data_IF_324575375262
#
_entry.id   IF_324575375262
#
_cell.length_a   1.000
_cell.length_b   1.000
_cell.length_c   1.000
_cell.angle_alpha   90.00
_cell.angle_beta   90.00
_cell.angle_gamma   90.00
#
_symmetry.space_group_name_H-M   'P 1'
#
loop_
_entity.id
_entity.type
_entity.pdbx_description
1 polymer ?
#
# COMPACT_ATOMS: atom_id res chain seq x y z
N UNK A 1 12.45 22.35 -6.99
CA UNK A 1 12.43 22.03 -5.20
C UNK A 1 12.92 21.09 -4.58
N UNK A 2 12.48 19.95 -4.95
CA UNK A 2 12.77 18.52 -4.66
C UNK A 2 14.20 18.39 -4.28
N UNK A 3 14.88 18.25 -5.43
CA UNK A 3 16.36 18.20 -5.92
C UNK A 3 17.34 19.16 -4.89
N UNK A 4 16.24 20.31 -4.66
CA UNK A 4 17.74 21.20 -4.14
C UNK A 4 17.65 21.26 -2.82
N UNK A 5 16.63 20.60 -2.11
CA UNK A 5 16.25 20.37 -0.61
C UNK A 5 17.63 18.98 -0.38
N UNK A 6 17.02 17.65 -1.28
CA UNK A 6 18.36 16.83 -0.81
C UNK A 6 20.13 17.05 -0.84
N UNK A 7 19.86 18.29 -1.21
CA UNK A 7 21.54 19.00 -0.98
C UNK A 7 22.30 18.91 0.07
N UNK A 8 20.97 19.56 0.82
CA UNK A 8 21.48 19.92 2.51
C UNK A 8 20.83 18.56 3.79
N UNK A 9 22.05 17.87 3.85
CA UNK A 9 21.06 17.02 5.13
C UNK A 9 20.78 17.71 6.57
N UNK A 10 19.96 18.77 6.67
CA UNK A 10 20.19 18.78 8.46
C UNK A 10 18.40 18.50 8.71
N UNK A 11 18.34 18.50 9.74
CA UNK A 11 16.76 17.88 10.38
C UNK A 11 15.79 18.40 10.24
N UNK A 12 15.81 19.36 9.05
CA UNK A 12 14.48 20.58 9.21
C UNK A 12 14.51 19.74 7.70
N UNK A 13 15.43 20.37 6.89
CA UNK A 13 15.66 19.70 5.27
C UNK A 13 15.13 17.89 5.34
N UNK A 14 15.11 17.08 6.10
CA UNK A 14 14.94 15.62 6.44
C UNK A 14 13.58 16.04 6.93
N UNK A 15 12.40 17.22 7.60
CA UNK A 15 10.91 16.85 7.80
C UNK A 15 10.66 17.83 7.13
N UNK A 16 11.12 18.66 5.90
CA UNK A 16 10.38 19.34 4.69
C UNK A 16 10.31 18.24 4.03
N UNK A 17 11.59 17.20 3.44
CA UNK A 17 10.70 16.37 2.41
C UNK A 17 10.22 15.24 2.71
N UNK A 18 10.00 14.94 4.31
CA UNK A 18 8.73 13.82 4.83
C UNK A 18 6.94 14.45 4.56
N UNK A 19 6.81 15.94 4.60
CA UNK A 19 5.67 16.58 4.08
C UNK A 19 5.98 16.77 2.63
N UNK A 20 6.60 16.99 2.01
CA UNK A 20 6.36 17.39 0.69
C UNK A 20 5.98 15.80 0.19
N UNK A 21 6.67 14.86 0.61
CA UNK A 21 6.69 13.41 0.44
C UNK A 21 4.93 13.23 0.73
N UNK A 22 4.17 13.30 1.41
CA UNK A 22 2.91 13.32 2.44
C UNK A 22 1.82 14.36 1.22
N UNK A 23 2.34 15.21 0.70
CA UNK A 23 1.52 16.12 0.20
C UNK A 23 1.78 14.91 -1.28
N UNK A 24 2.31 14.54 -1.70
CA UNK A 24 2.51 14.06 -3.32
C UNK A 24 1.56 12.58 -2.74
N UNK A 25 1.55 11.73 -1.97
CA UNK A 25 0.84 11.09 -1.56
C UNK A 25 -0.59 11.18 -1.80
N UNK A 26 -1.17 12.33 -0.92
CA UNK A 26 -2.53 12.84 -0.67
C UNK A 26 -2.87 13.12 -2.05
N UNK A 27 -1.87 13.97 -3.24
CA UNK A 27 -1.97 13.91 -4.22
C UNK A 27 -2.53 13.02 -5.16
N UNK A 28 -1.52 12.12 -5.04
CA UNK A 28 -1.59 11.23 -6.22
C UNK A 28 -2.91 9.91 -5.74
N UNK A 29 -3.46 9.53 -4.07
CA UNK A 29 -4.42 9.51 -3.80
C UNK A 29 -5.77 9.96 -3.88
N UNK A 30 -5.55 11.36 -4.51
CA UNK A 30 -7.09 12.14 -4.86
C UNK A 30 -7.29 11.97 -6.38
N UNK A 31 -5.88 11.47 -7.33
CA UNK A 31 -5.96 11.39 -8.64
C UNK A 31 -6.59 10.00 -8.51
N UNK A 32 -6.07 9.22 -7.90
CA UNK A 32 -6.81 7.84 -8.11
C UNK A 32 -8.03 7.59 -7.97
N UNK A 33 -8.09 8.18 -6.92
CA UNK A 33 -9.82 7.94 -6.51
C UNK A 33 -10.72 8.80 -8.16
N UNK A 34 -10.31 9.77 -8.64
CA UNK A 34 -11.01 10.51 -9.67
C UNK A 34 -10.94 9.40 -11.03
N UNK A 35 -9.81 9.09 -11.25
CA UNK A 35 -9.30 7.85 -12.03
C UNK A 35 -10.67 6.60 -12.16
N UNK A 36 -10.35 6.12 -10.82
CA UNK A 36 -11.20 4.75 -10.54
C UNK A 36 -13.10 5.52 -10.38
N UNK A 37 -13.21 6.45 -10.23
CA UNK A 37 -14.54 7.01 -10.62
C UNK A 37 -14.66 7.17 -11.76
N UNK A 38 -14.00 7.36 -12.92
CA UNK A 38 -14.01 7.62 -14.42
C UNK A 38 -14.44 5.74 -14.79
N UNK A 39 -15.58 6.17 -15.99
CA UNK A 39 -16.23 4.96 -16.70
C UNK A 39 -15.31 4.83 -17.55
N UNK A 40 -14.40 5.11 -18.18
CA UNK A 40 -13.12 5.14 -19.48
C UNK A 40 -11.74 5.08 -18.28
N UNK A 41 -12.01 4.36 -17.70
CA UNK A 41 -10.20 4.46 -17.06
C UNK A 41 -9.49 2.91 -17.80
N UNK A 42 -8.89 3.16 -18.73
CA UNK A 42 -7.90 1.92 -19.95
C UNK A 42 -7.35 1.19 -18.87
N UNK A 43 -7.26 0.01 -18.54
CA UNK A 43 -6.85 -0.92 -17.66
C UNK A 43 -6.25 -1.38 -18.37
N UNK A 44 -4.91 -1.67 -18.72
CA UNK A 44 -4.03 -2.18 -19.33
C UNK A 44 -3.47 -3.67 -18.67
N UNK A 45 -4.26 -4.49 -19.00
CA UNK A 45 -3.52 -5.85 -18.54
C UNK A 45 -2.77 -7.09 -19.64
N UNK A 46 -1.41 -7.07 -18.79
CA UNK A 46 -0.71 -7.85 -19.56
C UNK A 46 0.37 -8.91 -18.30
N UNK A 47 0.75 -9.80 -18.64
CA UNK A 47 1.75 -10.38 -17.40
C UNK A 47 2.99 -9.98 -17.16
N UNK A 48 2.84 -9.48 -15.83
CA UNK A 48 3.62 -8.85 -15.16
C UNK A 48 4.77 -9.73 -14.31
N UNK A 49 5.59 -9.41 -14.47
CA UNK A 49 6.74 -9.87 -13.28
C UNK A 49 6.80 -9.22 -11.74
N UNK A 50 6.05 -9.73 -10.93
CA UNK A 50 5.84 -9.59 -9.44
C UNK A 50 6.60 -9.21 -8.75
N UNK A 51 7.97 -9.56 -8.57
CA UNK A 51 8.98 -8.99 -8.02
C UNK A 51 9.60 -7.79 -8.48
N UNK A 52 9.46 -7.16 -9.66
CA UNK A 52 9.59 -5.75 -10.26
C UNK A 52 8.86 -5.05 -9.68
N UNK A 53 7.57 -5.02 -9.61
CA UNK A 53 6.22 -4.01 -8.99
C UNK A 53 6.43 -4.03 -7.10
N UNK A 54 6.93 -5.04 -6.73
CA UNK A 54 7.51 -5.38 -5.67
C UNK A 54 8.33 -4.37 -4.71
N UNK A 55 9.58 -4.69 -5.92
CA UNK A 55 10.79 -3.58 -5.75
C UNK A 55 10.34 -2.34 -5.91
N UNK A 56 9.55 -1.97 -6.82
CA UNK A 56 9.59 -0.46 -7.10
C UNK A 56 9.08 0.59 -5.63
N UNK A 57 8.01 -0.87 -5.08
CA UNK A 57 7.39 0.09 -4.46
C UNK A 57 8.37 0.37 -3.20
N UNK A 58 9.04 -0.92 -2.96
CA UNK A 58 9.91 -0.90 -1.31
C UNK A 58 10.98 0.40 -1.61
N UNK A 59 11.55 0.61 -3.37
CA UNK A 59 12.34 1.56 -3.66
C UNK A 59 11.61 2.78 -2.82
N UNK A 60 10.62 3.13 -3.76
CA UNK A 60 9.97 4.47 -3.48
C UNK A 60 9.62 4.67 -1.65
N UNK A 61 9.44 3.46 -1.02
CA UNK A 61 9.23 3.88 0.63
C UNK A 61 10.44 3.37 1.24
N UNK A 62 11.69 3.13 1.20
CA UNK A 62 12.66 2.94 1.47
C UNK A 62 13.65 4.11 2.08
N UNK A 63 13.34 5.58 1.95
CA UNK A 63 13.81 6.73 2.75
C UNK A 63 12.75 6.98 4.44
N UNK A 64 11.56 6.29 4.44
CA UNK A 64 10.58 6.11 5.28
C UNK A 64 10.74 5.24 6.06
N UNK A 65 11.03 4.08 5.84
CA UNK A 65 11.38 2.73 6.65
C UNK A 65 12.90 3.26 7.25
N UNK A 66 14.02 3.69 6.47
CA UNK A 66 15.00 4.42 7.40
C UNK A 66 14.79 5.38 8.42
N UNK A 67 14.18 6.42 8.30
CA UNK A 67 13.84 7.16 8.58
C UNK A 67 12.98 7.19 10.11
N UNK A 68 12.11 5.66 10.00
CA UNK A 68 11.36 5.26 11.45
C UNK A 68 12.05 3.84 11.83
N UNK A 69 13.20 3.74 11.57
CA UNK A 69 13.90 2.81 11.87
C UNK A 69 12.86 1.07 11.89
N UNK A 70 12.34 1.05 10.99
CA UNK A 70 11.29 0.10 10.67
C UNK A 70 11.98 -0.91 9.67
N UNK A 71 12.28 -2.41 10.11
CA UNK A 71 12.81 -3.39 9.43
C UNK A 71 12.03 -3.66 8.42
N UNK A 72 12.38 -3.77 7.19
CA UNK A 72 11.86 -4.34 6.21
C UNK A 72 12.30 -5.66 5.58
N UNK A 73 11.32 -6.65 5.32
CA UNK A 73 12.03 -8.02 5.34
C UNK A 73 11.11 -8.36 4.21
N UNK A 74 11.84 -8.87 2.51
CA UNK A 74 11.14 -8.99 1.62
C UNK A 74 12.78 -10.15 0.88
N UNK A 75 12.21 -11.30 0.51
CA UNK A 75 12.82 -12.28 -0.43
C UNK A 75 12.09 -12.29 -1.42
N UNK A 76 13.31 -11.54 -2.60
CA UNK A 76 12.94 -11.91 -4.02
C UNK A 76 12.15 -13.16 -5.11
N UNK A 77 10.90 -13.15 -5.55
CA UNK A 77 9.88 -14.38 -6.14
C UNK A 77 10.16 -14.10 -7.85
N UNK A 78 10.12 -15.35 -8.24
CA UNK A 78 9.98 -15.16 -9.41
C UNK A 78 8.60 -15.57 -10.44
N UNK A 79 7.72 -14.49 -9.64
CA UNK A 79 6.45 -15.45 -10.28
C UNK A 79 5.49 -13.87 -11.06
N UNK A 80 4.95 -14.61 -11.86
CA UNK A 80 3.95 -13.34 -13.51
C UNK A 80 2.68 -13.60 -12.83
N UNK A 81 1.89 -12.58 -12.84
CA UNK A 81 0.51 -12.27 -12.45
C UNK A 81 0.51 -11.62 -13.74
N UNK A 82 -1.04 -11.96 -14.22
CA UNK A 82 -1.68 -10.88 -14.99
C UNK A 82 -2.87 -9.90 -14.08
N UNK A 83 -2.72 -8.70 -14.57
CA UNK A 83 -2.64 -7.33 -13.77
C UNK A 83 -2.49 -6.09 -14.56
N UNK A 84 -2.74 -4.95 -14.23
CA UNK A 84 -2.29 -3.79 -14.48
C UNK A 84 -1.41 -3.09 -13.40
N UNK A 85 0.19 -3.41 -13.98
CA UNK A 85 0.98 -3.03 -13.50
C UNK A 85 1.02 -1.71 -12.15
N UNK A 86 0.59 -0.41 -12.73
CA UNK A 86 -0.15 0.65 -12.57
C UNK A 86 -0.93 0.90 -11.32
N UNK A 87 -1.75 -0.38 -11.40
CA UNK A 87 -2.89 -0.37 -10.14
C UNK A 87 -2.27 -1.25 -9.28
N UNK A 88 -1.70 -2.52 -9.37
CA UNK A 88 -0.95 -3.36 -8.04
C UNK A 88 -0.07 -2.39 -7.31
N UNK A 89 0.83 -1.67 -8.05
CA UNK A 89 1.99 -0.85 -7.90
C UNK A 89 0.76 0.21 -6.84
N UNK A 90 0.39 0.64 -7.08
CA UNK A 90 -1.00 1.66 -6.40
C UNK A 90 -1.46 0.77 -4.68
N UNK A 91 -1.86 -0.15 -4.67
CA UNK A 91 -2.13 -1.04 -3.91
C UNK A 91 -1.02 -1.15 -3.03
N UNK A 92 -0.19 -1.76 -3.28
CA UNK A 92 1.01 -2.34 -2.77
C UNK A 92 1.64 -1.00 -1.80
N UNK A 93 1.56 0.01 -2.63
CA UNK A 93 2.00 1.38 -1.77
C UNK A 93 1.16 2.05 -0.58
N UNK A 94 0.31 2.05 -1.19
CA UNK A 94 -1.47 2.21 0.17
C UNK A 94 -0.90 1.13 1.10
N UNK A 95 -0.84 0.11 1.05
CA UNK A 95 -0.62 -1.08 2.16
C UNK A 95 0.79 -0.63 3.37
N UNK A 96 1.94 -0.48 2.35
CA UNK A 96 3.01 0.00 2.65
C UNK A 96 3.11 1.15 3.31
N UNK A 97 2.16 2.21 2.89
CA UNK A 97 2.13 3.22 4.04
C UNK A 97 1.37 3.23 5.33
N UNK A 98 0.65 2.60 4.80
CA UNK A 98 -0.05 2.25 6.30
C UNK A 98 0.37 1.50 6.97
N UNK A 99 0.95 0.59 6.63
CA UNK A 99 2.43 -0.68 7.69
C UNK A 99 3.25 0.32 8.21
N UNK A 100 3.74 1.14 7.18
CA UNK A 100 4.85 2.52 8.16
C UNK A 100 4.26 3.61 8.82
N UNK A 101 3.09 3.68 8.74
CA UNK A 101 2.37 4.61 9.64
C UNK A 101 1.85 4.27 11.08
N UNK A 102 1.60 2.71 10.68
CA UNK A 102 0.71 2.01 12.12
C UNK A 102 2.24 1.47 13.19
N UNK A 103 2.90 1.58 12.41
CA UNK A 103 3.78 0.51 12.72
C UNK A 103 5.10 1.58 13.99
N UNK A 104 5.08 1.57 15.40
CA UNK A 104 6.59 2.39 15.67
C UNK A 104 7.83 1.74 16.05
N UNK A 105 7.80 0.46 15.91
CA UNK A 105 9.35 -0.45 16.14
C UNK A 105 8.42 -2.08 15.16
N UNK A 106 9.34 -1.79 14.92
CA UNK A 106 9.30 -3.92 14.45
C UNK A 106 9.77 -4.18 13.22
N UNK A 107 9.27 -4.53 12.02
CA UNK A 107 9.53 -4.90 11.13
C UNK A 107 8.17 -5.15 10.15
N UNK A 108 8.04 -4.47 8.75
CA UNK A 108 7.09 -5.40 8.23
C UNK A 108 7.86 -5.95 7.30
N UNK A 109 7.15 -7.42 6.77
CA UNK A 109 7.24 -8.20 6.40
C UNK A 109 6.69 -8.43 5.05
N UNK A 110 7.02 -8.79 3.30
CA UNK A 110 6.88 -9.08 2.64
C UNK A 110 6.50 -10.32 2.12
N UNK A 111 5.48 -11.46 1.66
CA UNK A 111 5.65 -12.68 1.13
C UNK A 111 5.23 -12.91 0.29
N UNK A 112 5.03 -13.96 -0.90
CA UNK A 112 3.97 -14.31 -1.68
C UNK A 112 4.23 -15.90 -1.94
N UNK A 113 3.12 -15.83 -1.83
CA UNK A 113 3.16 -17.80 -1.35
C UNK A 113 2.82 -18.36 -3.17
N UNK A 114 3.56 -19.90 -3.40
CA UNK A 114 3.23 -20.35 -4.58
C UNK A 114 1.49 -20.53 -5.15
N UNK A 115 0.56 -19.95 -4.58
CA UNK A 115 -0.78 -19.71 -5.35
C UNK A 115 -0.64 -18.52 -5.53
N UNK A 116 0.08 -17.56 -5.42
CA UNK A 116 0.11 -16.08 -6.19
C UNK A 116 -0.20 -15.14 -5.13
N UNK A 117 -0.44 -15.62 -3.83
CA UNK A 117 -1.18 -14.67 -2.70
C UNK A 117 0.37 -13.63 -2.14
N UNK A 118 0.00 -12.53 -2.19
CA UNK A 118 1.02 -11.26 -1.67
C UNK A 118 0.69 -11.05 0.02
N UNK A 119 1.47 -10.77 0.35
CA UNK A 119 1.26 -10.63 1.56
C UNK A 119 1.69 -9.89 2.43
N UNK A 120 1.55 -8.83 2.86
CA UNK A 120 2.47 -7.58 3.30
C UNK A 120 1.94 -7.77 5.09
N UNK A 121 2.74 -8.27 5.76
CA UNK A 121 2.68 -8.04 7.69
C UNK A 121 3.42 -6.81 8.43
N UNK A 122 2.61 -6.11 9.32
CA UNK A 122 3.41 -5.37 9.64
C UNK A 122 3.41 -5.67 11.52
N UNK A 123 4.51 -5.01 12.46
CA UNK A 123 4.02 -5.77 13.85
C UNK A 123 3.49 -4.07 14.62
N UNK A 124 2.90 -3.47 13.82
CA UNK A 124 2.09 -2.55 14.14
C UNK A 124 0.95 -2.69 15.42
N UNK A 125 0.35 -1.57 15.44
CA UNK A 125 -0.67 -1.23 16.74
C UNK A 125 -1.89 -2.03 16.75
N UNK A 126 -1.71 -3.27 15.15
CA UNK A 126 -3.24 -3.60 14.99
C UNK A 126 -4.79 -2.87 14.76
N UNK A 127 -5.66 -3.42 14.57
CA UNK A 127 -6.78 -2.96 13.94
C UNK A 127 -8.00 -3.93 14.95
N UNK A 128 -8.81 -3.24 16.00
CA UNK A 128 -9.78 -3.84 16.50
C UNK A 128 -10.74 -4.75 15.82
N UNK A 129 -11.31 -6.02 16.37
CA UNK A 129 -12.25 -6.65 15.99
C UNK A 129 -13.77 -6.40 14.88
N UNK A 130 -13.86 -5.25 16.12
CA UNK A 130 -15.16 -4.02 15.86
C UNK A 130 -15.10 -3.68 14.23
N UNK A 131 -13.61 -2.88 14.05
CA UNK A 131 -13.26 -2.18 12.86
C UNK A 131 -12.65 -2.85 11.44
N UNK A 132 -12.66 -3.96 11.72
CA UNK A 132 -11.97 -5.18 10.77
C UNK A 132 -12.53 -5.07 9.24
N UNK A 133 -13.82 -5.48 9.62
CA UNK A 133 -14.79 -5.87 8.77
C UNK A 133 -15.31 -4.37 7.46
N UNK A 134 -14.75 -3.41 8.52
CA UNK A 134 -15.34 -1.87 8.06
C UNK A 134 -14.19 -1.21 7.06
N UNK A 135 -12.55 -1.63 7.51
CA UNK A 135 -11.36 -0.86 6.93
C UNK A 135 -11.36 -0.49 5.57
N UNK A 136 -12.55 -1.13 5.02
CA UNK A 136 -12.44 -1.67 3.13
C UNK A 136 -13.59 -0.18 3.07
N UNK A 137 -14.46 0.32 4.09
CA UNK A 137 -15.32 1.27 3.79
C UNK A 137 -14.77 2.84 3.57
N UNK A 138 -15.93 3.18 2.40
CA UNK A 138 -15.55 4.74 1.91
C UNK A 138 -14.75 5.45 3.51
N UNK A 139 -14.22 6.46 3.58
CA UNK A 139 -14.11 7.44 4.72
C UNK A 139 -14.20 6.72 6.18
N UNK A 140 -13.97 5.12 6.12
CA UNK A 140 -13.36 5.25 7.55
C UNK A 140 -12.10 5.25 8.22
N UNK A 141 -12.40 5.60 9.38
CA UNK A 141 -10.75 5.98 9.69
C UNK A 141 -10.93 5.03 11.30
N UNK A 142 -11.38 4.01 11.43
CA UNK A 142 -11.10 3.80 12.91
C UNK A 142 -10.88 4.53 13.89
N UNK A 143 -10.78 3.91 15.39
CA UNK A 143 -11.10 4.88 16.46
C UNK A 143 -9.21 5.52 16.19
N UNK A 144 -8.15 4.84 16.17
CA UNK A 144 -6.91 5.30 16.08
C UNK A 144 -6.52 6.41 14.54
N UNK A 145 -7.66 6.29 14.06
CA UNK A 145 -7.39 7.24 12.42
C UNK A 145 -8.11 8.65 12.81
N UNK A 146 -9.44 8.42 13.77
CA UNK A 146 -9.84 9.78 14.34
C UNK A 146 -9.22 10.96 14.94
N UNK A 147 -8.40 10.00 15.99
CA UNK A 147 -7.10 11.14 16.80
C UNK A 147 -6.04 11.37 15.83
N UNK A 148 -5.88 10.72 14.68
CA UNK A 148 -4.69 10.95 14.00
C UNK A 148 -5.49 11.92 12.64
N UNK A 149 -5.97 13.35 12.94
CA UNK A 149 -6.34 14.07 11.96
C UNK A 149 -5.69 14.28 10.43
N UNK A 150 -4.89 13.11 10.29
CA UNK A 150 -4.12 12.98 9.09
C UNK A 150 -4.42 11.95 8.34
N UNK A 151 -5.86 11.41 8.76
CA UNK A 151 -6.56 10.01 7.85
C UNK A 151 -7.59 10.32 6.87
N UNK A 152 -7.71 10.10 5.94
CA UNK A 152 -8.76 10.59 5.01
C UNK A 152 -9.77 9.46 5.07
N UNK A 153 -9.37 8.64 5.15
CA UNK A 153 -9.93 7.10 5.17
C UNK A 153 -10.43 6.58 3.52
N UNK A 154 -9.73 7.08 2.51
CA UNK A 154 -9.64 6.50 1.41
C UNK A 154 -8.88 5.40 1.00
N UNK A 155 -7.67 5.30 1.63
CA UNK A 155 -6.27 4.93 1.23
C UNK A 155 -6.95 3.07 0.61
N UNK A 156 -7.54 2.29 1.97
CA UNK A 156 -7.84 1.31 1.70
C UNK A 156 -9.21 0.69 0.94
N UNK A 157 -10.17 1.95 0.77
CA UNK A 157 -10.97 2.02 -0.02
C UNK A 157 -10.50 1.86 -1.46
N UNK A 158 -9.74 2.78 -1.71
CA UNK A 158 -9.45 2.66 -3.05
C UNK A 158 -8.76 1.19 -3.48
N UNK A 159 -7.78 0.77 -2.59
CA UNK A 159 -6.93 -0.56 -2.84
C UNK A 159 -8.02 -1.77 -3.20
N UNK A 160 -9.64 -1.66 -1.84
CA UNK A 160 -10.93 -2.43 -2.42
C UNK A 160 -11.07 -2.43 -3.80
N UNK A 161 -11.35 -0.93 -3.99
CA UNK A 161 -11.66 -0.90 -5.60
C UNK A 161 -11.16 -1.11 -6.69
N UNK A 162 -9.45 -0.53 -6.43
CA UNK A 162 -8.78 -1.64 -7.61
C UNK A 162 -8.92 -2.64 -7.83
N UNK A 163 -8.22 -3.55 -6.15
CA UNK A 163 -8.04 -4.74 -6.39
C UNK A 163 -9.42 -5.61 -7.08
N UNK A 164 -10.45 -4.87 -7.18
CA UNK A 164 -12.11 -5.91 -7.37
C UNK A 164 -12.40 -5.46 -9.21
N UNK A 165 -11.79 -4.58 -9.29
CA UNK A 165 -11.32 -4.46 -10.77
C UNK A 165 -10.30 -4.37 -11.53
N UNK A 166 -9.34 -5.17 -10.59
CA UNK A 166 -8.40 -6.12 -11.64
C UNK A 166 -8.94 -7.39 -11.80
N UNK A 167 -10.06 -7.79 -10.79
CA UNK A 167 -10.33 -9.11 -10.68
C UNK A 167 -9.04 -9.79 -9.37
N UNK A 168 -8.82 -9.16 -8.85
CA UNK A 168 -7.65 -9.58 -7.38
C UNK A 168 -8.77 -9.85 -5.57
N UNK A 169 -8.57 -10.18 -5.25
CA UNK A 169 -9.23 -10.53 -4.06
C UNK A 169 -7.99 -9.50 -2.49
N UNK A 170 -8.96 -8.79 -1.64
CA UNK A 170 -7.82 -8.23 -1.13
C UNK A 170 -8.36 -8.55 0.29
N UNK A 171 -7.99 -8.56 1.71
CA UNK A 171 -8.33 -9.33 2.49
C UNK A 171 -7.25 -8.47 3.40
N UNK A 172 -7.69 -8.44 4.90
CA UNK A 172 -7.16 -8.33 6.42
C UNK A 172 -7.67 -9.35 7.24
N UNK A 173 -6.29 -9.63 8.09
CA UNK A 173 -6.22 -10.28 9.30
C UNK A 173 -5.46 -9.55 10.02
N UNK A 174 -6.09 -9.01 11.31
CA UNK A 174 -5.23 -8.05 12.62
C UNK A 174 -5.66 -8.64 14.06
N UNK A 175 -4.79 -8.16 14.82
CA UNK A 175 -4.73 -8.36 15.92
C UNK A 175 -4.17 -7.11 16.99
N UNK A 176 -5.28 -6.93 17.59
CA UNK A 176 -5.07 -5.35 18.64
C UNK A 176 -3.27 -5.98 19.37
N UNK A 177 -2.54 -4.86 18.95
CA UNK A 177 -1.33 -5.34 19.67
C UNK A 177 -0.49 -6.19 19.20
N UNK A 178 -0.52 -6.80 18.00
CA UNK A 178 0.02 -8.19 17.10
C UNK A 178 0.20 -7.67 15.99
N UNK A 179 -0.08 -6.66 15.39
CA UNK A 179 0.27 -6.27 13.57
C UNK A 179 -1.08 -6.11 12.87
N UNK A 180 -0.80 -6.18 11.79
CA UNK A 180 -2.10 -6.12 10.43
C UNK A 180 -1.39 -6.98 9.77
N UNK A 181 -2.41 -8.07 8.94
CA UNK A 181 -1.90 -9.14 7.50
C UNK A 181 -2.70 -7.97 6.64
N UNK A 182 -2.06 -7.45 5.59
CA UNK A 182 -3.27 -7.50 4.09
C UNK A 182 -2.34 -8.40 3.42
N UNK A 183 -3.81 -9.54 3.03
CA UNK A 183 -3.32 -10.28 1.81
C UNK A 183 -3.93 -9.62 0.36
N UNK A 184 -3.69 -10.17 -0.58
CA UNK A 184 -3.83 -9.74 -1.91
C UNK A 184 -3.75 -10.99 -2.95
N UNK A 185 -4.70 -11.31 -3.29
CA UNK A 185 -4.90 -12.76 -3.97
C UNK A 185 -4.97 -12.41 -5.47
N UNK A 186 -3.54 -12.76 -5.78
CA UNK A 186 -3.54 -11.75 -7.46
C UNK A 186 -3.71 -13.56 -8.57
N UNK A 187 -4.23 -14.78 -7.80
CA UNK A 187 -4.57 -15.94 -8.82
C UNK A 187 -6.07 -15.22 -9.70
N UNK A 188 -5.78 -15.24 -10.64
CA UNK A 188 -6.86 -15.36 -12.07
C UNK A 188 -7.37 -16.18 -12.74
N UNK A 189 -8.67 -16.88 -12.23
CA UNK A 189 -8.79 -17.66 -13.09
C UNK A 189 -8.57 -17.09 -14.67
N UNK A 190 -8.15 -17.70 -15.47
CA UNK A 190 -8.44 -17.13 -17.16
C UNK A 190 -8.93 -16.16 -17.10
N UNK A 191 -8.64 -14.48 -17.49
CA UNK A 191 -10.09 -14.03 -17.94
C UNK A 191 -9.90 -14.42 -19.49
N UNK A 192 -10.62 -14.59 -19.55
CA UNK A 192 -10.93 -14.85 -21.39
C UNK A 192 -10.58 -13.86 -22.77
N UNK A 193 -9.68 -13.53 -22.55
CA UNK A 193 -9.31 -12.16 -23.68
C UNK A 193 -10.03 -12.64 -24.61
N UNK A 194 -11.31 -12.22 -24.96
CA UNK A 194 -12.19 -12.07 -26.09
C UNK A 194 -11.00 -10.69 -26.92
#
# INVERSE_FOLDING_TARGET
MKMILESEDTDEHRELLAELFRVEQYVEMVLSYLRLGSEHSDYVFKEYDLDKIIKQAIHKYAPQFVRRRIRLEYTPVDIKVLTDEKWLLFIIEQVLSNSIKYTKQGSVRITVTPDKVLKIADDGIGIAAEDLPRIFEKGFTGYNGRYNKKSTGLGLYLCKTAADRLSHKISAESTPGKGTVISIDLHTDELQVE
#
